data_IF_599393196355
#
_entry.id   IF_599393196355
#
_cell.length_a   1.000
_cell.length_b   1.000
_cell.length_c   1.000
_cell.angle_alpha   90.00
_cell.angle_beta   90.00
_cell.angle_gamma   90.00
#
_symmetry.space_group_name_H-M   'P 1'
#
loop_
_entity.id
_entity.type
_entity.pdbx_description
1 polymer ?
#
# COMPACT_ATOMS: atom_id res chain seq x y z
N UNK A 1 -60.40 -25.58 -34.09
CA UNK A 1 -58.69 -25.12 -34.87
C UNK A 1 -57.98 -25.23 -34.05
N UNK A 2 -57.59 -24.13 -33.19
CA UNK A 2 -56.19 -24.30 -32.39
C UNK A 2 -55.99 -25.58 -31.80
N UNK A 3 -57.24 -26.20 -31.05
CA UNK A 3 -56.78 -27.44 -30.45
C UNK A 3 -55.93 -28.66 -31.20
N UNK A 4 -56.41 -28.74 -32.06
CA UNK A 4 -55.85 -29.69 -33.18
C UNK A 4 -54.59 -29.19 -33.50
N UNK A 5 -54.02 -27.80 -33.94
CA UNK A 5 -53.14 -27.30 -34.02
C UNK A 5 -51.72 -28.07 -32.77
N UNK A 6 -52.17 -27.61 -31.79
CA UNK A 6 -51.50 -28.10 -30.35
C UNK A 6 -51.66 -29.66 -30.28
N UNK A 7 -52.10 -30.46 -31.03
CA UNK A 7 -52.43 -31.84 -30.76
C UNK A 7 -51.22 -32.52 -31.90
N UNK A 8 -50.53 -32.04 -32.76
CA UNK A 8 -49.91 -32.80 -33.69
C UNK A 8 -48.15 -32.74 -32.46
N UNK A 9 -47.97 -34.04 -32.94
CA UNK A 9 -46.66 -34.22 -32.36
C UNK A 9 -45.45 -34.06 -32.51
N UNK A 10 -45.58 -33.00 -33.66
CA UNK A 10 -44.40 -32.60 -34.11
C UNK A 10 -44.05 -31.14 -33.48
N UNK A 11 -45.34 -30.83 -33.49
CA UNK A 11 -45.21 -29.36 -32.59
C UNK A 11 -45.15 -29.20 -30.65
N UNK A 12 -45.88 -30.31 -30.64
CA UNK A 12 -45.08 -31.00 -29.16
C UNK A 12 -43.66 -31.40 -28.70
N UNK A 13 -43.16 -32.02 -29.76
CA UNK A 13 -41.54 -32.32 -29.46
C UNK A 13 -41.10 -31.10 -30.16
N UNK A 14 -41.28 -29.74 -31.06
CA UNK A 14 -40.56 -28.98 -31.08
C UNK A 14 -40.44 -27.93 -29.75
N UNK A 15 -42.04 -27.65 -28.98
CA UNK A 15 -42.38 -26.97 -27.91
C UNK A 15 -41.03 -27.86 -26.67
N UNK A 16 -40.91 -28.78 -26.59
CA UNK A 16 -40.47 -29.45 -25.60
C UNK A 16 -38.92 -29.15 -25.94
N UNK A 17 -38.28 -29.77 -26.86
CA UNK A 17 -37.08 -29.05 -27.45
C UNK A 17 -36.64 -27.12 -27.23
N UNK A 18 -37.46 -26.70 -27.72
CA UNK A 18 -37.33 -25.18 -27.34
C UNK A 18 -37.34 -24.95 -25.47
N UNK A 19 -37.95 -25.53 -24.94
CA UNK A 19 -38.03 -25.18 -23.35
C UNK A 19 -36.80 -26.39 -22.77
N UNK A 20 -36.53 -26.73 -23.29
CA UNK A 20 -34.91 -27.51 -22.71
C UNK A 20 -33.93 -26.52 -23.50
N UNK A 21 -33.73 -25.88 -24.36
CA UNK A 21 -32.95 -25.27 -25.26
C UNK A 21 -32.47 -24.01 -24.15
N UNK A 22 -33.94 -23.26 -24.00
CA UNK A 22 -33.81 -21.59 -23.52
C UNK A 22 -34.25 -22.10 -21.75
N UNK A 23 -34.68 -23.45 -21.23
CA UNK A 23 -34.40 -23.56 -19.83
C UNK A 23 -33.03 -23.60 -19.57
N UNK A 24 -32.37 -24.89 -20.23
CA UNK A 24 -30.87 -25.21 -20.31
C UNK A 24 -30.02 -24.07 -20.04
N UNK A 25 -30.38 -23.18 -21.03
CA UNK A 25 -29.01 -21.43 -21.42
C UNK A 25 -29.63 -20.67 -20.14
N UNK A 26 -30.75 -20.70 -19.53
CA UNK A 26 -30.78 -19.75 -18.67
C UNK A 26 -30.15 -20.36 -17.17
N UNK A 27 -30.30 -21.85 -17.30
CA UNK A 27 -29.89 -22.70 -15.76
C UNK A 27 -28.70 -22.41 -16.04
N UNK A 28 -27.56 -22.59 -17.35
CA UNK A 28 -26.47 -22.50 -17.10
C UNK A 28 -25.99 -21.02 -16.72
N UNK A 29 -26.39 -20.12 -17.41
CA UNK A 29 -26.31 -18.47 -17.55
C UNK A 29 -25.95 -18.38 -16.03
N UNK A 30 -27.34 -18.76 -15.19
CA UNK A 30 -27.27 -18.69 -13.91
C UNK A 30 -26.34 -19.25 -13.26
N UNK A 31 -25.93 -20.70 -13.36
CA UNK A 31 -24.61 -21.16 -12.74
C UNK A 31 -23.28 -20.68 -12.82
N UNK A 32 -22.87 -19.95 -13.96
CA UNK A 32 -22.14 -19.06 -14.66
C UNK A 32 -22.08 -18.12 -13.62
N UNK A 33 -23.19 -17.35 -13.75
CA UNK A 33 -23.06 -16.23 -12.45
C UNK A 33 -22.79 -16.59 -10.92
N UNK A 34 -22.92 -17.51 -10.88
CA UNK A 34 -23.33 -17.93 -9.02
C UNK A 34 -21.62 -18.36 -9.11
N UNK A 35 -21.33 -19.16 -10.00
CA UNK A 35 -19.27 -19.30 -9.79
C UNK A 35 -18.72 -18.49 -10.02
N UNK A 36 -18.92 -17.79 -10.89
CA UNK A 36 -18.15 -16.20 -10.87
C UNK A 36 -19.06 -15.57 -9.66
N UNK A 37 -19.52 -14.84 -9.18
CA UNK A 37 -20.04 -13.99 -7.71
C UNK A 37 -19.19 -14.66 -6.82
N UNK A 38 -18.83 -16.35 -6.86
CA UNK A 38 -18.13 -16.76 -5.61
C UNK A 38 -16.87 -16.30 -5.64
N UNK A 39 -16.31 -16.04 -7.00
CA UNK A 39 -14.44 -15.62 -7.35
C UNK A 39 -14.69 -14.46 -7.44
N UNK A 40 -15.35 -13.97 -7.48
CA UNK A 40 -15.81 -12.23 -7.13
C UNK A 40 -15.91 -11.54 -5.69
N UNK A 41 -15.83 -12.71 -4.76
CA UNK A 41 -15.94 -12.38 -2.93
C UNK A 41 -15.60 -10.45 -3.00
N UNK A 42 -16.01 -9.60 -3.36
CA UNK A 42 -15.62 -8.18 -2.96
C UNK A 42 -14.55 -8.60 -1.74
N UNK A 43 -13.36 -8.52 -1.90
CA UNK A 43 -12.21 -7.79 -1.54
C UNK A 43 -12.75 -7.09 -0.82
N UNK A 44 -12.46 -7.07 0.46
CA UNK A 44 -13.46 -5.70 1.57
C UNK A 44 -12.91 -4.74 1.22
N UNK A 45 -13.63 -3.43 1.06
CA UNK A 45 -12.92 -2.34 0.71
C UNK A 45 -12.17 -1.50 1.96
N UNK A 46 -10.97 -2.63 2.35
CA UNK A 46 -10.06 -2.18 2.70
C UNK A 46 -9.39 -0.60 2.43
N UNK A 47 -9.80 0.10 1.22
CA UNK A 47 -9.37 1.47 0.68
C UNK A 47 -10.40 2.51 1.50
N UNK A 48 -11.91 1.94 1.52
CA UNK A 48 -12.68 2.72 2.14
C UNK A 48 -12.45 2.97 4.35
N UNK A 49 -12.32 1.39 4.36
CA UNK A 49 -11.67 1.56 5.93
C UNK A 49 -10.76 2.09 6.08
N UNK A 50 -9.80 2.78 5.49
CA UNK A 50 -8.82 3.51 5.51
C UNK A 50 -9.02 4.90 5.75
N UNK A 51 -10.33 5.40 5.00
CA UNK A 51 -10.91 6.73 4.47
C UNK A 51 -11.83 7.02 5.41
N UNK A 52 -12.23 6.33 6.46
CA UNK A 52 -12.89 6.69 7.30
C UNK A 52 -12.66 6.53 9.26
N UNK A 53 -11.11 6.42 9.25
CA UNK A 53 -10.25 6.52 10.06
C UNK A 53 -9.49 7.48 10.97
N UNK A 54 -9.76 8.51 9.83
CA UNK A 54 -9.55 9.78 10.12
C UNK A 54 -10.02 10.88 10.88
N UNK A 55 -11.12 10.53 11.51
CA UNK A 55 -11.82 11.26 11.82
C UNK A 55 -11.94 11.03 13.58
N UNK A 56 -11.95 10.61 14.30
CA UNK A 56 -12.14 11.19 16.05
C UNK A 56 -10.70 10.84 17.15
N UNK A 57 -9.80 11.99 17.13
CA UNK A 57 -9.53 12.62 18.02
C UNK A 57 -8.98 13.97 18.37
N UNK A 58 -10.01 14.39 18.21
CA UNK A 58 -10.05 16.03 18.94
C UNK A 58 -10.27 16.04 20.43
N UNK A 59 -8.82 15.92 21.30
CA UNK A 59 -9.03 16.30 22.92
C UNK A 59 -9.02 17.75 22.94
N UNK A 60 -10.43 18.51 23.69
CA UNK A 60 -10.33 19.62 24.07
C UNK A 60 -9.13 20.44 24.55
N UNK A 61 -8.35 21.25 23.75
CA UNK A 61 -7.46 22.32 24.24
C UNK A 61 -8.11 23.39 24.57
N UNK A 62 -8.12 23.74 26.51
CA UNK A 62 -8.91 25.16 26.70
C UNK A 62 -8.07 26.00 26.57
N UNK A 63 -8.45 26.94 26.05
CA UNK A 63 -8.10 28.34 26.07
C UNK A 63 -7.88 28.71 27.03
N UNK A 64 -7.10 29.54 28.18
CA UNK A 64 -6.59 30.58 28.80
C UNK A 64 -5.94 31.37 28.31
N UNK A 65 -6.42 32.89 27.89
CA UNK A 65 -5.60 34.16 27.76
C UNK A 65 -5.81 34.88 28.86
N UNK A 66 -4.93 35.64 28.85
CA UNK A 66 -4.87 36.90 30.28
C UNK A 66 -3.03 37.14 30.03
N UNK A 67 -2.37 37.79 30.00
CA UNK A 67 -3.17 39.31 29.49
C UNK A 67 -1.09 39.85 29.25
N UNK A 68 -1.20 40.90 28.72
CA UNK A 68 -0.30 41.89 28.46
C UNK A 68 0.19 42.91 28.77
N UNK A 69 1.79 43.05 28.66
CA UNK A 69 2.39 44.50 28.60
C UNK A 69 3.62 44.31 27.34
N UNK A 70 3.40 45.97 27.21
CA UNK A 70 3.82 46.10 25.91
C UNK A 70 5.42 46.73 26.74
N UNK A 71 6.38 46.34 25.21
CA UNK A 71 7.25 47.67 25.10
C UNK A 71 8.41 48.06 25.62
N UNK A 72 10.20 48.47 24.92
CA UNK A 72 10.72 48.05 24.51
C UNK A 72 12.24 48.04 23.99
N UNK A 73 12.85 47.71 23.21
CA UNK A 73 14.33 48.72 22.79
C UNK A 73 15.45 47.46 23.10
N UNK A 74 16.24 47.88 22.23
CA UNK A 74 18.50 48.10 21.93
C UNK A 74 18.74 46.32 22.42
N UNK A 75 19.30 46.57 21.53
CA UNK A 75 21.16 46.16 21.29
C UNK A 75 21.63 46.03 22.22
N UNK A 76 22.94 44.81 21.12
CA UNK A 76 24.18 44.71 21.77
C UNK A 76 24.81 43.37 22.08
N UNK A 77 25.60 42.95 20.84
CA UNK A 77 26.61 42.31 21.33
C UNK A 77 27.09 41.16 21.95
N UNK A 78 27.65 39.68 21.79
CA UNK A 78 28.90 38.94 22.36
C UNK A 78 29.83 39.45 23.14
N UNK A 79 30.41 39.03 23.93
CA UNK A 79 31.40 38.48 23.64
C UNK A 79 32.25 36.99 24.41
N UNK A 80 33.45 37.12 23.89
CA UNK A 80 34.24 35.61 23.19
C UNK A 80 34.45 35.20 24.50
N UNK A 81 35.40 33.93 24.74
CA UNK A 81 35.63 33.25 26.34
C UNK A 81 36.45 33.58 26.65
N UNK A 82 36.86 33.25 28.08
CA UNK A 82 37.81 33.03 28.62
C UNK A 82 37.95 31.71 29.29
N UNK A 83 39.91 31.37 28.90
CA UNK A 83 40.33 29.94 29.12
C UNK A 83 40.60 30.61 30.61
N UNK A 84 41.02 29.45 31.22
CA UNK A 84 42.03 29.69 32.69
C UNK A 84 41.56 28.34 33.46
N UNK A 85 42.75 27.40 33.09
CA UNK A 85 43.69 26.88 34.22
C UNK A 85 43.43 25.83 35.04
N UNK A 86 43.75 24.59 34.88
CA UNK A 86 44.57 23.85 35.75
C UNK A 86 44.23 23.44 37.15
N UNK A 87 43.58 21.54 37.64
CA UNK A 87 43.90 20.70 38.31
C UNK A 87 44.95 21.30 39.51
N UNK A 88 44.90 20.25 41.13
CA UNK A 88 45.00 19.23 40.79
C UNK A 88 44.50 18.06 41.63
N UNK A 89 44.00 17.00 41.16
CA UNK A 89 44.27 15.65 42.01
C UNK A 89 44.66 15.50 43.59
N UNK A 90 43.27 14.50 44.39
CA UNK A 90 43.19 13.84 44.95
C UNK A 90 42.94 12.20 44.76
N UNK A 91 43.53 11.61 45.24
CA UNK A 91 43.35 10.33 45.23
C UNK A 91 43.28 9.90 46.38
N UNK A 92 41.86 9.25 47.31
CA UNK A 92 42.21 8.32 48.27
C UNK A 92 40.81 7.34 48.29
N UNK A 93 40.54 5.89 48.07
CA UNK A 93 40.93 4.89 48.89
C UNK A 93 40.21 4.08 48.02
N UNK A 94 40.53 2.75 48.03
CA UNK A 94 40.49 1.51 47.61
C UNK A 94 39.71 1.19 49.12
N UNK A 95 38.28 0.22 49.45
CA UNK A 95 38.38 -0.16 50.34
C UNK A 95 37.73 -2.15 49.65
N UNK A 96 38.13 -3.24 49.65
CA UNK A 96 37.83 -4.07 49.65
C UNK A 96 37.44 -5.12 50.56
N UNK A 97 36.32 -5.20 50.36
CA UNK A 97 35.95 -6.39 51.37
C UNK A 97 34.76 -6.93 50.65
N UNK A 98 34.67 -8.31 49.97
CA UNK A 98 34.39 -9.56 50.45
C UNK A 98 33.00 -9.42 50.68
N UNK A 99 32.12 -9.92 49.58
CA UNK A 99 30.61 -10.06 50.03
C UNK A 99 30.71 -11.42 48.81
N UNK A 100 30.84 -12.61 48.67
CA UNK A 100 30.11 -13.45 48.49
C UNK A 100 28.82 -13.36 47.51
N UNK A 101 29.03 -13.66 46.26
CA UNK A 101 27.71 -13.61 45.19
C UNK A 101 27.71 -15.34 44.81
N UNK A 102 26.74 -16.43 44.21
CA UNK A 102 26.99 -17.08 44.17
C UNK A 102 27.20 -17.15 42.38
N UNK A 103 27.80 -17.60 41.43
CA UNK A 103 27.85 -18.43 40.04
C UNK A 103 26.98 -17.79 39.56
N UNK A 104 26.85 -16.26 38.98
CA UNK A 104 25.67 -15.97 38.18
C UNK A 104 25.95 -16.28 36.54
N UNK A 105 25.96 -17.60 36.39
CA UNK A 105 25.91 -18.10 35.13
C UNK A 105 25.63 -16.88 34.09
N UNK A 106 26.33 -16.83 33.57
CA UNK A 106 26.66 -15.93 32.29
C UNK A 106 25.95 -16.47 31.55
N UNK A 107 24.47 -15.82 31.39
CA UNK A 107 23.52 -15.79 30.60
C UNK A 107 24.53 -14.91 29.24
N UNK A 108 24.54 -15.85 28.24
CA UNK A 108 25.73 -15.69 26.74
C UNK A 108 24.33 -14.42 25.86
N UNK A 109 24.93 -13.47 26.11
CA UNK A 109 23.81 -12.37 25.36
C UNK A 109 24.40 -12.55 23.92
N UNK A 110 23.64 -13.19 23.53
CA UNK A 110 23.22 -13.64 22.32
C UNK A 110 23.55 -12.34 21.29
N UNK A 111 24.67 -12.38 20.80
CA UNK A 111 24.62 -11.29 19.98
C UNK A 111 23.22 -10.58 19.06
N UNK A 112 23.20 -9.23 19.95
CA UNK A 112 21.86 -8.71 19.13
C UNK A 112 22.10 -8.73 17.75
N UNK A 113 21.55 -9.62 17.11
CA UNK A 113 21.72 -9.40 15.75
C UNK A 113 21.25 -7.95 15.13
N UNK A 114 22.03 -7.78 14.53
CA UNK A 114 22.83 -6.08 14.05
C UNK A 114 21.34 -6.21 12.64
N UNK A 115 19.96 -5.42 13.42
CA UNK A 115 19.30 -5.40 12.69
C UNK A 115 19.25 -4.28 11.21
N UNK A 116 19.49 -4.71 10.34
CA UNK A 116 19.73 -3.92 9.11
C UNK A 116 18.46 -2.52 8.94
N UNK A 117 19.03 -1.55 9.00
CA UNK A 117 18.57 0.12 8.99
C UNK A 117 18.63 0.62 7.02
N UNK A 118 17.23 1.14 6.95
CA UNK A 118 17.11 1.48 5.93
C UNK A 118 17.90 2.76 5.57
N UNK A 119 19.01 2.72 4.37
CA UNK A 119 19.61 3.97 4.53
C UNK A 119 18.78 5.82 4.01
N UNK A 120 17.66 5.51 4.00
CA UNK A 120 16.91 6.45 3.91
C UNK A 120 16.01 7.33 4.54
N UNK A 121 16.10 6.54 5.58
CA UNK A 121 15.78 7.04 7.27
C UNK A 121 14.38 6.32 7.77
N UNK A 122 13.78 5.23 6.45
CA UNK A 122 12.56 4.56 7.31
C UNK A 122 12.52 3.71 8.17
N UNK A 123 13.94 3.67 9.11
CA UNK A 123 14.33 3.00 10.34
C UNK A 123 14.54 1.20 9.51
N UNK A 124 14.25 0.03 10.55
CA UNK A 124 14.80 -1.01 10.35
C UNK A 124 13.82 -1.73 8.85
N UNK A 125 14.63 -2.67 8.44
CA UNK A 125 13.41 -3.19 7.35
C UNK A 125 12.44 -4.06 8.02
N UNK A 126 11.50 -4.25 7.50
CA UNK A 126 10.36 -4.84 7.70
C UNK A 126 10.41 -6.28 7.44
N UNK A 127 10.16 -7.02 8.74
CA UNK A 127 10.43 -8.58 8.35
C UNK A 127 9.79 -8.88 7.34
N UNK A 128 9.58 -10.10 6.59
CA UNK A 128 9.43 -10.38 5.18
C UNK A 128 8.75 -11.65 5.62
N UNK A 129 7.64 -12.15 5.39
CA UNK A 129 6.70 -13.33 5.32
C UNK A 129 7.61 -14.06 4.62
N UNK A 130 7.66 -15.44 4.85
CA UNK A 130 8.07 -16.47 4.23
C UNK A 130 7.72 -16.87 3.21
N UNK A 131 6.05 -16.72 3.33
CA UNK A 131 5.02 -16.77 2.02
C UNK A 131 5.06 -15.78 1.07
N UNK A 132 5.70 -14.67 1.22
CA UNK A 132 5.89 -13.49 0.37
C UNK A 132 6.07 -13.71 -0.74
N UNK A 133 5.80 -13.44 -1.82
CA UNK A 133 6.14 -14.30 -3.25
C UNK A 133 6.95 -13.55 -4.36
N UNK A 134 8.09 -12.54 -3.83
CA UNK A 134 8.77 -11.72 -4.13
C UNK A 134 9.29 -11.98 -3.32
N UNK A 135 11.45 -11.47 -4.20
CA UNK A 135 12.54 -11.09 -3.04
C UNK A 135 12.60 -9.31 -2.83
N UNK A 136 11.89 -8.66 -1.76
CA UNK A 136 12.86 -7.52 -1.37
C UNK A 136 13.57 -6.69 -2.69
N UNK A 137 13.60 -5.40 -2.46
CA UNK A 137 14.09 -4.80 -3.82
C UNK A 137 16.31 -4.85 -3.03
N UNK A 138 15.57 -4.59 -1.71
CA UNK A 138 17.26 -4.03 -0.56
C UNK A 138 18.04 -5.66 -1.17
N UNK A 139 17.50 -6.90 -1.27
CA UNK A 139 18.32 -7.94 -1.10
C UNK A 139 18.83 -8.49 -2.54
N UNK A 140 18.21 -7.39 -3.63
CA UNK A 140 18.41 -8.30 -5.21
C UNK A 140 19.77 -7.53 -5.31
N UNK A 141 20.67 -8.61 -6.28
CA UNK A 141 22.04 -8.18 -6.65
C UNK A 141 21.02 -6.88 -7.97
N UNK A 142 22.54 -6.03 -7.93
CA UNK A 142 22.16 -4.56 -8.39
C UNK A 142 21.15 -3.48 -8.17
N UNK A 143 21.07 -3.88 -6.80
CA UNK A 143 19.88 -2.78 -6.07
C UNK A 143 20.82 -1.22 -6.15
N UNK A 144 21.51 -1.59 -5.97
CA UNK A 144 22.69 -0.20 -5.92
C UNK A 144 23.39 0.29 -6.89
N UNK A 145 23.19 -0.55 -8.22
CA UNK A 145 23.18 0.61 -9.81
C UNK A 145 21.98 1.44 -9.80
N UNK A 146 20.91 1.30 -9.38
CA UNK A 146 20.08 2.31 -8.94
C UNK A 146 20.27 3.29 -8.83
N UNK A 147 19.76 4.92 -9.03
CA UNK A 147 20.03 6.04 -8.21
C UNK A 147 19.13 5.90 -6.53
N UNK A 148 19.43 7.31 -5.63
CA UNK A 148 19.18 7.44 -4.69
C UNK A 148 17.93 7.41 -4.31
N UNK A 149 17.02 7.92 -5.64
CA UNK A 149 15.91 8.36 -5.65
C UNK A 149 14.85 7.44 -5.86
N UNK A 150 15.77 6.38 -6.71
CA UNK A 150 14.75 5.31 -7.35
C UNK A 150 14.57 4.19 -6.68
N UNK A 151 16.23 3.86 -5.71
CA UNK A 151 15.94 3.05 -4.39
C UNK A 151 15.17 3.36 -3.36
N UNK A 152 14.92 4.53 -3.39
CA UNK A 152 14.15 5.01 -2.46
C UNK A 152 12.30 4.93 -2.41
N UNK A 153 12.46 4.97 -3.60
CA UNK A 153 11.13 4.57 -4.43
C UNK A 153 10.76 3.16 -3.98
N UNK A 154 11.78 2.25 -4.77
CA UNK A 154 11.63 1.21 -4.82
C UNK A 154 11.27 0.25 -3.25
N UNK A 155 12.09 0.82 -2.42
CA UNK A 155 11.90 -0.15 -0.57
C UNK A 155 10.63 0.79 -0.78
N UNK A 156 10.67 1.90 -1.01
CA UNK A 156 8.68 2.32 0.06
C UNK A 156 7.66 1.66 -0.78
N UNK A 157 8.06 1.00 -2.01
CA UNK A 157 6.82 0.15 -3.09
C UNK A 157 7.31 -1.38 -2.17
N UNK A 158 7.73 -1.81 -1.90
CA UNK A 158 8.08 -3.20 -1.30
C UNK A 158 8.03 -3.04 0.55
N UNK A 159 7.90 -2.28 1.15
CA UNK A 159 7.47 -2.12 2.32
C UNK A 159 5.88 -1.89 2.44
N UNK A 160 4.98 -1.15 1.80
CA UNK A 160 3.66 -1.12 1.10
C UNK A 160 3.47 -2.58 0.56
N UNK A 161 3.69 -3.27 -0.11
CA UNK A 161 3.41 -4.77 -0.38
C UNK A 161 3.90 -5.95 0.58
N UNK A 162 4.86 -5.45 1.43
CA UNK A 162 4.71 -6.43 2.55
C UNK A 162 3.72 -5.94 3.68
N UNK A 163 3.19 -4.90 4.20
CA UNK A 163 2.89 -4.59 5.03
C UNK A 163 0.88 -5.34 4.17
N UNK A 164 0.45 -4.74 3.12
CA UNK A 164 -0.41 -5.14 2.85
C UNK A 164 -0.40 -7.15 2.58
N UNK A 165 0.88 -7.64 2.61
CA UNK A 165 0.56 -8.97 2.22
C UNK A 165 0.21 -9.37 3.90
N UNK A 166 0.76 -9.09 5.25
CA UNK A 166 0.65 -8.98 6.27
C UNK A 166 -0.79 -8.74 6.63
N UNK A 167 -1.46 -7.87 6.53
CA UNK A 167 -2.78 -7.38 6.36
C UNK A 167 -3.45 -8.64 6.02
N UNK A 168 -3.51 -9.66 4.81
CA UNK A 168 -4.19 -10.49 4.31
C UNK A 168 -4.34 -9.70 3.11
N UNK A 169 -3.83 -9.16 2.53
CA UNK A 169 -3.96 -8.35 0.88
C UNK A 169 -2.92 -9.21 0.23
N UNK A 170 -3.96 -10.49 -0.72
CA UNK A 170 -2.41 -11.08 -1.60
C UNK A 170 -3.09 -11.74 -2.75
N UNK A 171 -3.64 -10.55 -3.39
CA UNK A 171 -4.60 -10.21 -5.19
C UNK A 171 -3.66 -9.76 -5.74
N UNK A 172 -2.97 -9.25 -5.33
CA UNK A 172 -1.68 -8.19 -6.45
C UNK A 172 -0.47 -9.02 -6.55
N UNK A 173 0.05 -8.46 -7.94
CA UNK A 173 1.36 -9.26 -8.78
C UNK A 173 1.97 -8.53 -8.77
N UNK A 174 2.91 -7.85 -7.57
CA UNK A 174 3.86 -6.64 -7.34
C UNK A 174 3.30 -5.11 -7.54
N UNK A 175 3.86 -4.50 -8.20
CA UNK A 175 3.55 -2.73 -7.96
C UNK A 175 4.15 -1.59 -8.51
N UNK A 176 4.25 -0.72 -8.68
CA UNK A 176 4.57 0.39 -9.42
C UNK A 176 4.63 1.69 -8.43
N UNK A 177 5.81 2.37 -8.71
CA UNK A 177 5.70 4.04 -8.03
C UNK A 177 4.65 4.97 -9.01
N UNK A 178 3.84 5.60 -9.12
CA UNK A 178 3.92 7.00 -9.76
C UNK A 178 3.62 8.37 -8.58
N UNK A 179 4.05 9.55 -9.28
CA UNK A 179 4.17 10.98 -8.08
C UNK A 179 4.05 10.56 -6.92
N UNK A 180 4.99 9.85 -5.91
CA UNK A 180 5.06 9.30 -4.51
C UNK A 180 3.90 8.57 -4.14
N UNK A 181 3.05 8.34 -5.24
CA UNK A 181 2.20 6.76 -4.61
C UNK A 181 2.92 5.32 -5.13
N UNK A 182 2.06 4.45 -4.44
CA UNK A 182 2.72 3.08 -4.60
C UNK A 182 1.18 2.40 -5.30
N UNK A 183 1.19 2.00 -5.85
CA UNK A 183 0.33 1.42 -7.22
C UNK A 183 0.15 -0.26 -6.82
N UNK A 184 -0.50 -0.74 -5.77
CA UNK A 184 -0.10 -2.45 -5.67
C UNK A 184 -1.23 -3.03 -7.63
N UNK A 185 -0.09 -3.98 -8.01
CA UNK A 185 -0.96 -4.68 -9.28
C UNK A 185 -2.36 -5.91 -9.13
N UNK A 186 -3.42 -5.53 -9.00
CA UNK A 186 -4.67 -6.19 -8.69
C UNK A 186 -5.15 -6.89 -10.03
N UNK A 187 -5.37 -8.26 -10.05
CA UNK A 187 -5.96 -8.87 -11.08
C UNK A 187 -6.94 -7.95 -11.77
N UNK A 188 -6.74 -8.05 -13.21
CA UNK A 188 -7.87 -6.75 -13.85
C UNK A 188 -7.72 -5.79 -13.22
N UNK A 189 -7.08 -5.11 -12.81
CA UNK A 189 -7.33 -3.63 -12.11
C UNK A 189 -6.61 -2.82 -13.36
N UNK A 190 -6.74 -1.73 -13.73
CA UNK A 190 -5.93 -0.37 -14.33
C UNK A 190 -6.14 0.81 -13.87
N UNK A 191 -5.06 1.63 -13.25
CA UNK A 191 -4.81 2.46 -12.65
C UNK A 191 -4.83 3.64 -13.94
N UNK A 192 -5.19 4.69 -14.08
CA UNK A 192 -5.17 5.26 -15.58
C UNK A 192 -5.41 7.15 -14.79
N UNK A 193 -4.40 7.63 -15.86
CA UNK A 193 -4.66 8.86 -16.15
C UNK A 193 -5.33 9.28 -17.69
N UNK A 194 -5.95 10.06 -17.51
CA UNK A 194 -7.13 11.01 -18.59
C UNK A 194 -6.64 11.77 -18.87
N UNK A 195 -6.46 11.90 -20.25
CA UNK A 195 -6.51 13.56 -20.61
C UNK A 195 -7.21 13.86 -21.65
N UNK A 196 -7.72 15.29 -22.02
CA UNK A 196 -8.72 15.61 -22.98
C UNK A 196 -8.03 16.72 -24.08
N UNK A 197 -8.11 16.22 -25.54
CA UNK A 197 -7.92 17.09 -26.62
C UNK A 197 -8.40 18.30 -26.27
N UNK A 198 -7.39 18.90 -27.32
CA UNK A 198 -8.43 20.54 -27.39
C UNK A 198 -9.69 20.23 -27.55
N UNK A 199 -10.02 19.18 -28.77
CA UNK A 199 -11.43 18.73 -29.67
C UNK A 199 -12.33 18.31 -28.02
N UNK A 200 -12.04 18.30 -27.33
CA UNK A 200 -12.52 17.44 -26.26
C UNK A 200 -12.72 15.95 -25.99
N UNK A 201 -12.16 15.19 -26.57
CA UNK A 201 -11.94 13.79 -26.97
C UNK A 201 -11.30 13.87 -25.63
N UNK A 202 -11.86 12.79 -24.41
CA UNK A 202 -10.61 11.78 -23.69
C UNK A 202 -9.85 10.85 -23.98
N UNK A 203 -9.11 10.67 -23.90
CA UNK A 203 -7.72 9.61 -23.91
C UNK A 203 -7.28 8.75 -22.45
N UNK A 204 -6.65 8.28 -22.88
CA UNK A 204 -5.83 7.46 -21.80
C UNK A 204 -4.20 8.21 -21.94
N UNK A 205 -3.59 9.07 -21.02
CA UNK A 205 -2.32 9.44 -21.52
C UNK A 205 -1.11 8.83 -20.65
N UNK A 206 -1.69 7.85 -19.14
CA UNK A 206 -1.03 6.83 -18.92
C UNK A 206 -1.47 5.75 -18.00
N UNK A 207 -1.07 4.61 -18.21
CA UNK A 207 -1.74 3.70 -16.80
C UNK A 207 -0.66 2.95 -16.37
N UNK A 208 -0.90 2.24 -15.26
CA UNK A 208 -0.45 1.25 -14.79
C UNK A 208 -1.21 0.03 -13.90
N UNK A 209 -0.73 -1.17 -13.67
CA UNK A 209 -1.80 -1.67 -13.75
C UNK A 209 -1.58 -3.78 -13.66
N UNK A 210 -2.61 -4.93 -13.64
CA UNK A 210 -1.92 -5.41 -14.20
C UNK A 210 -1.17 -6.39 -15.63
N UNK A 211 0.13 -7.09 -15.19
CA UNK A 211 0.87 -7.04 -16.20
C UNK A 211 0.17 -7.75 -17.35
N UNK A 212 -0.80 -9.12 -17.00
CA UNK A 212 -1.65 -9.52 -17.74
C UNK A 212 -2.56 -8.72 -18.58
N UNK A 213 -2.69 -7.21 -17.96
CA UNK A 213 -3.62 -6.34 -19.28
C UNK A 213 -2.62 -5.33 -20.34
N UNK A 214 -3.18 -6.05 -21.49
CA UNK A 214 -2.77 -5.61 -22.92
C UNK A 214 -3.74 -4.57 -23.52
N UNK A 215 -2.94 -3.24 -22.90
CA UNK A 215 -4.15 -2.09 -23.72
C UNK A 215 -3.90 -1.97 -25.26
N UNK A 216 -4.53 -1.51 -26.31
CA UNK A 216 -4.43 -1.27 -27.53
C UNK A 216 -3.91 0.12 -27.84
N UNK A 217 -3.60 0.52 -28.86
CA UNK A 217 -3.10 1.79 -29.03
C UNK A 217 -4.18 2.40 -29.29
N UNK A 218 -5.85 1.79 -29.67
CA UNK A 218 -6.81 2.03 -30.30
C UNK A 218 -7.54 2.35 -28.73
N UNK A 219 -7.41 1.77 -27.63
CA UNK A 219 -8.37 1.57 -26.53
C UNK A 219 -7.29 2.81 -26.18
N UNK A 220 -6.14 3.16 -25.88
CA UNK A 220 -5.25 4.55 -25.31
C UNK A 220 -5.97 5.16 -26.09
N UNK A 221 -6.30 5.72 -27.33
CA UNK A 221 -6.59 6.65 -28.10
C UNK A 221 -8.25 7.03 -27.87
N UNK A 222 -9.32 6.14 -27.31
CA UNK A 222 -10.33 6.58 -27.41
C UNK A 222 -11.01 6.91 -25.93
N UNK A 223 -9.74 5.88 -25.19
CA UNK A 223 -10.17 6.06 -22.94
C UNK A 223 -10.69 4.89 -23.43
N UNK A 224 -11.35 4.34 -23.78
CA UNK A 224 -12.27 2.97 -23.90
C UNK A 224 -11.44 1.60 -23.34
N UNK A 225 -11.63 1.01 -22.39
CA UNK A 225 -11.14 -0.35 -22.06
C UNK A 225 -12.37 -1.42 -21.58
N UNK A 226 -11.42 -2.29 -21.99
CA UNK A 226 -12.59 -3.34 -21.90
C UNK A 226 -13.65 -3.46 -20.42
N UNK A 227 -14.67 -3.89 -20.48
CA UNK A 227 -15.66 -4.18 -19.14
C UNK A 227 -15.27 -5.24 -17.77
N UNK A 228 -14.42 -6.08 -18.26
CA UNK A 228 -13.56 -6.77 -17.50
C UNK A 228 -12.82 -6.30 -16.35
N UNK A 229 -12.20 -4.85 -16.94
CA UNK A 229 -10.86 -4.10 -16.08
C UNK A 229 -12.00 -3.15 -15.21
N UNK A 230 -11.34 -3.58 -14.37
CA UNK A 230 -11.28 -2.44 -13.04
C UNK A 230 -10.46 -1.14 -13.34
N UNK A 231 -10.87 -0.03 -13.07
CA UNK A 231 -10.77 1.32 -14.08
C UNK A 231 -10.90 1.85 -12.83
N UNK A 232 -9.27 2.44 -12.12
CA UNK A 232 -9.02 3.62 -11.11
C UNK A 232 -8.53 4.65 -11.62
N UNK A 233 -8.62 6.00 -10.96
CA UNK A 233 -8.15 6.86 -11.20
C UNK A 233 -6.92 7.04 -11.00
N UNK A 234 -5.74 7.64 -11.16
CA UNK A 234 -4.20 7.41 -11.17
C UNK A 234 -3.79 8.56 -9.56
N UNK A 235 -4.21 9.06 -10.43
CA UNK A 235 -4.25 10.77 -9.35
C UNK A 235 -4.90 10.46 -7.71
N UNK A 236 -6.15 9.46 -8.00
CA UNK A 236 -6.98 9.51 -6.57
C UNK A 236 -6.32 8.43 -5.71
N UNK A 237 -6.12 7.11 -6.25
CA UNK A 237 -6.77 5.67 -5.78
C UNK A 237 -4.91 4.93 -5.51
N UNK A 238 -4.07 5.91 -5.84
CA UNK A 238 -3.06 5.58 -5.09
C UNK A 238 -2.47 5.54 -3.81
N UNK A 239 -1.65 4.57 -2.95
CA UNK A 239 -1.37 4.68 -1.85
C UNK A 239 -0.48 5.68 -1.27
N UNK A 240 -0.44 6.85 -0.17
CA UNK A 240 0.74 7.49 0.04
C UNK A 240 1.72 6.57 0.86
N UNK A 241 2.47 6.50 0.34
CA UNK A 241 3.48 5.25 1.49
C UNK A 241 3.80 5.60 2.59
N UNK A 242 4.21 6.81 2.99
CA UNK A 242 4.33 7.81 4.47
C UNK A 242 3.39 7.52 5.08
N UNK A 243 2.30 7.75 4.93
CA UNK A 243 1.26 7.84 5.85
C UNK A 243 0.55 6.59 5.84
N UNK A 244 0.67 5.60 5.04
CA UNK A 244 0.03 4.51 4.65
C UNK A 244 1.33 3.43 6.03
N UNK A 245 2.60 3.97 6.45
CA UNK A 245 3.38 2.90 6.64
C UNK A 245 3.87 3.63 8.11
N UNK A 246 3.16 4.78 8.16
CA UNK A 246 3.24 5.63 9.58
C UNK A 246 4.46 5.87 9.47
N UNK A 247 5.24 6.53 8.63
CA UNK A 247 6.76 7.30 8.18
C UNK A 247 6.19 8.91 8.36
N UNK A 248 7.28 9.39 9.46
CA UNK A 248 7.56 10.65 9.55
C UNK A 248 8.41 11.30 9.22
#
# INVERSE_FOLDING_TARGET
>A
MFRDLLSSRLIQAGFAFFVLCVGGSLLYSWHVHRTTAAEFVPIPQAVESLKNKTETNTAPVDFQTEGSVDTPDANTDTPRPEATEALPNETETLDVADAFLPDDVGTEETPAEEVAVSPFGFGPYPEVPEDYPARPTWERSGYDTFSQDTQRELELLDRVLIKLWKQGERGYRGGSTDNGKVYPHYKNTAYVRYRTTGEGRRYIARYKGDPAIRISPEQLRTGELPSYIRVLDIDSEGIDPYEFLDLK
#
